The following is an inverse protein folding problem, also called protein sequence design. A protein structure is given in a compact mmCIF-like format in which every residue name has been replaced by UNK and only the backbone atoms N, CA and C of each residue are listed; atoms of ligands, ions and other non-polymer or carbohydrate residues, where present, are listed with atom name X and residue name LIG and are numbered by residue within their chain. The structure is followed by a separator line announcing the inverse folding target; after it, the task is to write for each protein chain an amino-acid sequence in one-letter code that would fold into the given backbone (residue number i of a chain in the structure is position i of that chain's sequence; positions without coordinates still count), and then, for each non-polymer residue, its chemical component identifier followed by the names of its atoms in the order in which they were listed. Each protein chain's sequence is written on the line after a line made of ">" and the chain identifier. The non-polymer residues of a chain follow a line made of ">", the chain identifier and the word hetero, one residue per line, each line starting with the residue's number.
data_IF_173398125800
#
_entry.id   IF_173398125800
#
_cell.length_a   1.000
_cell.length_b   1.000
_cell.length_c   1.000
_cell.angle_alpha   90.00
_cell.angle_beta   90.00
_cell.angle_gamma   90.00
#
_symmetry.space_group_name_H-M   'P 1'
#
loop_
_entity.id
_entity.type
_entity.pdbx_description
1 polymer ?
#
# COMPACT_ATOMS: atom_id res chain seq x y z
N UNK A 1 25.28 23.82 5.58
CA UNK A 1 24.48 23.44 4.46
C UNK A 1 23.98 22.48 4.83
N UNK A 2 22.72 22.94 3.97
CA UNK A 2 21.14 22.01 3.98
C UNK A 2 21.52 20.99 3.18
N UNK A 3 21.09 19.80 3.90
CA UNK A 3 21.54 18.44 2.84
C UNK A 3 20.46 18.54 1.85
N UNK A 4 21.08 18.45 0.53
CA UNK A 4 19.99 18.14 -0.70
C UNK A 4 18.85 17.52 -0.62
N UNK A 5 17.75 17.87 -1.36
CA UNK A 5 16.67 17.91 -1.80
C UNK A 5 16.73 16.50 -2.03
N UNK A 6 16.25 15.32 -1.45
CA UNK A 6 15.36 13.65 -1.56
C UNK A 6 15.72 13.51 -3.13
N UNK A 7 16.49 12.40 -3.66
CA UNK A 7 16.63 11.41 -4.59
C UNK A 7 15.00 10.46 -3.96
N UNK A 8 13.73 11.27 -4.45
CA UNK A 8 12.49 10.35 -4.34
C UNK A 8 13.04 9.15 -4.98
N UNK A 9 12.90 8.17 -4.46
CA UNK A 9 12.81 7.15 -5.10
C UNK A 9 11.87 6.53 -5.43
N UNK A 10 11.37 7.21 -6.54
CA UNK A 10 10.47 6.70 -7.91
C UNK A 10 10.68 5.09 -8.44
N UNK A 11 9.62 4.72 -8.29
CA UNK A 11 9.76 3.36 -8.49
C UNK A 11 9.23 3.47 -10.38
N UNK A 12 9.64 2.69 -10.94
CA UNK A 12 9.04 2.78 -12.81
C UNK A 12 8.12 1.96 -12.62
N UNK A 13 7.60 2.66 -14.07
CA UNK A 13 5.94 1.95 -14.59
C UNK A 13 6.06 0.28 -14.39
N UNK A 14 6.65 -0.34 -15.00
CA UNK A 14 6.84 -1.90 -14.59
C UNK A 14 6.44 -2.20 -13.21
N UNK A 15 7.67 -1.85 -12.45
CA UNK A 15 8.02 -2.35 -10.72
C UNK A 15 6.24 -2.06 -10.06
N UNK A 16 5.68 -0.72 -10.57
CA UNK A 16 4.61 -0.31 -9.96
C UNK A 16 3.23 -1.39 -10.70
N UNK A 17 3.50 -1.14 -11.41
CA UNK A 17 2.08 -2.09 -12.36
C UNK A 17 2.54 -3.66 -11.99
N UNK A 18 3.31 -4.14 -11.65
CA UNK A 18 3.70 -5.41 -10.72
C UNK A 18 2.92 -5.36 -9.73
N UNK A 19 3.36 -4.36 -8.61
CA UNK A 19 2.85 -3.99 -7.37
C UNK A 19 1.07 -3.87 -7.02
N UNK A 20 0.50 -3.08 -7.84
CA UNK A 20 -0.75 -2.64 -8.57
C UNK A 20 -1.65 -4.14 -9.02
N UNK A 21 -1.48 -4.87 -9.30
CA UNK A 21 -1.49 -5.66 -9.92
C UNK A 21 -2.11 -7.18 -9.11
N UNK A 22 -0.77 -7.47 -7.79
CA UNK A 22 -0.54 -7.49 -6.78
C UNK A 22 -1.53 -7.49 -6.13
N UNK A 23 -1.87 -6.27 -5.52
CA UNK A 23 -2.49 -5.54 -4.79
C UNK A 23 -3.97 -5.82 -5.31
N UNK A 24 -4.47 -5.61 -6.56
CA UNK A 24 -6.15 -6.26 -6.83
C UNK A 24 -6.09 -7.99 -7.15
N UNK A 25 -5.00 -8.55 -7.40
CA UNK A 25 -4.66 -9.91 -6.93
C UNK A 25 -5.67 -10.59 -5.69
N UNK A 26 -4.57 -9.99 -4.79
CA UNK A 26 -5.04 -10.13 -3.29
C UNK A 26 -6.80 -9.75 -3.17
N UNK A 27 -6.90 -8.81 -3.46
CA UNK A 27 -8.31 -8.16 -3.16
C UNK A 27 -9.30 -9.76 -3.66
N UNK A 28 -9.15 -9.70 -4.94
CA UNK A 28 -9.77 -10.68 -5.21
C UNK A 28 -10.04 -12.05 -4.25
N UNK A 29 -8.97 -12.31 -3.91
CA UNK A 29 -8.92 -13.26 -2.65
C UNK A 29 -9.90 -12.74 -1.28
N UNK A 30 -10.02 -11.99 -1.40
CA UNK A 30 -11.00 -11.44 0.02
C UNK A 30 -11.57 -12.40 0.64
N UNK A 31 -11.76 -12.49 2.07
CA UNK A 31 -12.88 -13.28 2.88
C UNK A 31 -13.51 -12.36 3.27
N UNK A 32 -14.53 -12.13 2.19
CA UNK A 32 -15.83 -10.25 3.09
C UNK A 32 -17.03 -10.69 3.15
N UNK A 33 -17.52 -12.25 3.74
CA UNK A 33 -19.15 -12.37 3.85
C UNK A 33 -20.14 -11.54 3.88
N UNK A 34 -19.58 -10.98 4.88
CA UNK A 34 -20.61 -9.66 6.36
C UNK A 34 -20.75 -8.62 4.92
N UNK A 35 -19.02 -7.72 4.91
CA UNK A 35 -19.55 -6.31 3.95
C UNK A 35 -19.67 -6.51 2.56
N UNK A 36 -19.33 -7.32 2.43
CA UNK A 36 -19.46 -7.68 0.59
C UNK A 36 -18.61 -6.75 0.16
N UNK A 37 -17.58 -5.92 0.95
CA UNK A 37 -16.33 -4.91 0.29
C UNK A 37 -14.89 -5.79 0.54
N UNK A 38 -14.23 -5.68 -0.78
CA UNK A 38 -12.95 -6.28 -0.52
C UNK A 38 -11.64 -5.35 -0.83
N UNK A 39 -11.19 -5.62 -0.50
CA UNK A 39 -9.93 -5.20 -0.10
C UNK A 39 -8.55 -5.25 -0.33
N UNK A 40 -7.53 -5.36 -1.22
CA UNK A 40 -6.55 -5.62 -1.31
C UNK A 40 -5.44 -4.94 -1.32
N UNK A 41 -4.12 -5.35 -0.04
CA UNK A 41 -2.74 -4.48 -0.47
C UNK A 41 -1.61 -5.29 -0.94
N UNK A 42 -1.12 -4.63 -1.33
CA UNK A 42 0.70 -5.25 -1.53
C UNK A 42 1.50 -4.91 -1.24
N UNK A 43 2.44 -5.24 -0.71
CA UNK A 43 3.64 -4.28 -0.27
C UNK A 43 5.03 -4.51 -0.81
N UNK A 44 6.03 -3.74 -1.89
CA UNK A 44 7.31 -4.16 -2.25
C UNK A 44 8.15 -3.65 -0.84
N UNK A 45 8.91 -4.79 -0.73
CA UNK A 45 10.02 -5.16 0.36
C UNK A 45 11.66 -4.89 -0.57
N UNK A 46 12.03 -4.21 0.37
CA UNK A 46 13.72 -4.00 -0.01
C UNK A 46 14.85 -4.83 -0.79
N UNK A 47 13.75 -6.18 -0.27
CA UNK A 47 14.11 -7.21 -0.80
C UNK A 47 14.18 -7.85 -2.29
N UNK A 48 13.01 -6.67 -3.03
CA UNK A 48 12.43 -6.63 -3.95
C UNK A 48 11.48 -7.55 -4.37
N UNK A 49 10.95 -8.34 -3.13
CA UNK A 49 9.80 -9.47 -3.45
C UNK A 49 8.07 -8.19 -3.14
N UNK A 50 7.48 -9.11 -3.57
CA UNK A 50 5.94 -8.48 -3.14
C UNK A 50 5.10 -9.55 -1.90
N UNK A 51 4.83 -8.33 -1.21
CA UNK A 51 4.08 -9.50 0.08
C UNK A 51 2.58 -8.62 0.08
N UNK A 52 2.01 -9.81 -0.34
CA UNK A 52 -0.16 -8.99 -0.57
C UNK A 52 -0.54 -9.46 0.61
N UNK A 53 -2.02 -8.98 0.49
CA UNK A 53 -2.76 -9.47 2.06
C UNK A 53 -4.31 -9.31 1.49
N UNK A 54 -5.11 -9.36 1.90
CA UNK A 54 -6.74 -8.91 1.81
C UNK A 54 -7.36 -9.10 2.81
N UNK A 55 -8.39 -8.30 3.09
CA UNK A 55 -9.44 -8.42 4.18
C UNK A 55 -9.81 -9.66 4.72
N UNK A 56 -9.72 -10.24 5.70
CA UNK A 56 -10.49 -11.20 6.25
C UNK A 56 -11.58 -11.11 7.23
N UNK A 57 -12.52 -10.80 7.11
CA UNK A 57 -13.93 -11.16 8.28
C UNK A 57 -14.11 -12.35 9.00
N UNK A 58 -15.03 -11.62 10.24
CA UNK A 58 -15.18 -12.54 10.96
C UNK A 58 -16.65 -12.48 11.82
N UNK A 59 -17.51 -13.22 12.18
CA UNK A 59 -19.06 -12.70 12.44
C UNK A 59 -18.71 -12.53 14.10
N UNK A 60 -17.30 -12.09 14.77
CA UNK A 60 -17.48 -10.98 15.91
C UNK A 60 -16.49 -10.04 14.82
N UNK A 61 -17.08 -8.95 14.59
CA UNK A 61 -16.92 -8.10 13.90
C UNK A 61 -15.30 -7.55 14.34
N UNK A 62 -15.02 -6.99 15.65
CA UNK A 62 -13.75 -6.67 16.32
C UNK A 62 -12.33 -7.59 15.55
N UNK A 63 -12.69 -9.16 15.51
CA UNK A 63 -11.90 -9.89 15.34
C UNK A 63 -11.26 -9.84 13.50
N UNK A 64 -11.82 -8.46 12.80
CA UNK A 64 -11.97 -8.59 11.25
C UNK A 64 -10.51 -7.85 11.32
N UNK A 65 -9.30 -8.52 10.42
CA UNK A 65 -8.48 -7.59 9.58
C UNK A 65 -8.67 -7.47 8.42
N UNK A 66 -8.09 -5.91 8.48
CA UNK A 66 -8.17 -5.28 6.86
C UNK A 66 -6.84 -5.49 6.10
N UNK A 67 -6.58 -5.02 4.79
CA UNK A 67 -5.98 -6.08 4.14
C UNK A 67 -4.46 -5.69 4.10
N UNK A 68 -4.17 -4.51 4.55
CA UNK A 68 -2.61 -3.88 4.91
C UNK A 68 -1.83 -4.73 6.13
N UNK A 69 -2.83 -4.75 6.92
CA UNK A 69 -2.76 -5.91 8.21
C UNK A 69 -2.63 -7.54 7.89
N UNK A 70 -3.22 -7.93 7.21
CA UNK A 70 -2.83 -8.90 6.32
C UNK A 70 -1.55 -8.85 5.53
N UNK A 71 -1.21 -7.84 4.85
CA UNK A 71 0.09 -8.27 4.31
C UNK A 71 1.22 -7.65 4.78
N UNK A 72 1.33 -6.78 5.99
CA UNK A 72 2.27 -6.84 6.47
C UNK A 72 2.71 -7.62 7.50
N UNK A 73 1.62 -8.44 8.07
CA UNK A 73 1.94 -9.68 8.98
C UNK A 73 2.55 -10.78 8.43
N UNK A 74 1.63 -10.60 6.83
CA UNK A 74 2.57 -11.73 6.08
C UNK A 74 3.94 -11.51 5.71
N UNK A 75 4.35 -10.45 5.65
CA UNK A 75 5.63 -9.97 5.16
C UNK A 75 6.67 -10.36 6.34
N UNK A 76 6.25 -9.80 7.24
CA UNK A 76 7.27 -10.04 8.69
C UNK A 76 7.36 -11.33 9.40
N UNK A 77 6.39 -11.93 8.94
CA UNK A 77 6.51 -13.43 9.38
C UNK A 77 7.57 -14.15 8.33
N UNK A 78 7.64 -13.75 7.23
CA UNK A 78 8.49 -14.18 6.16
C UNK A 78 10.22 -13.30 5.86
N UNK A 79 10.26 -12.59 7.47
CA UNK A 79 11.90 -12.06 7.67
C UNK A 79 11.52 -10.54 7.07
N UNK A 80 10.44 -10.28 5.99
CA UNK A 80 11.19 -9.02 5.57
C UNK A 80 10.28 -7.94 7.01
N UNK A 81 10.97 -6.62 7.13
CA UNK A 81 10.21 -5.69 7.75
C UNK A 81 10.94 -4.99 7.09
N UNK A 82 11.61 -4.27 6.34
CA UNK A 82 11.59 -3.00 5.35
C UNK A 82 11.27 -2.68 4.20
N UNK A 83 9.62 -1.69 3.62
CA UNK A 83 9.43 -1.45 2.56
C UNK A 83 9.62 -0.47 1.48
N UNK A 84 9.51 -0.49 0.60
CA UNK A 84 9.77 0.95 -0.32
C UNK A 84 8.86 1.23 -0.73
N UNK A 85 7.32 0.50 -0.79
CA UNK A 85 6.22 1.18 -1.49
C UNK A 85 5.03 0.09 -1.14
N UNK A 86 3.67 1.22 -0.94
CA UNK A 86 2.54 0.40 -0.47
C UNK A 86 1.41 0.27 -1.70
N UNK A 87 0.87 -0.66 -2.20
CA UNK A 87 -0.48 -0.64 -2.79
C UNK A 87 -1.60 -1.14 -2.24
N UNK A 88 -2.65 0.02 -2.37
CA UNK A 88 -4.31 -0.70 -1.48
C UNK A 88 -5.18 -0.41 -2.82
N UNK A 89 -6.31 -1.49 -2.96
CA UNK A 89 -7.16 -1.35 -3.65
C UNK A 89 -8.91 -1.40 -3.22
N UNK A 90 -9.49 -1.28 -3.82
CA UNK A 90 -10.96 -2.12 -3.56
C UNK A 90 -11.83 -2.60 -4.35
N UNK A 91 -13.08 -2.56 -4.92
CA UNK A 91 -14.35 -2.87 -4.97
C UNK A 91 -14.63 -1.55 -5.94
N UNK A 92 -14.24 -0.02 -5.22
CA UNK A 92 -14.47 1.06 -6.14
C UNK A 92 -13.79 1.51 -7.17
N UNK A 93 -14.73 1.88 -7.90
CA UNK A 93 -13.78 1.97 -9.50
C UNK A 93 -12.96 3.39 -9.86
N UNK A 94 -12.33 3.85 -8.50
CA UNK A 94 -11.44 4.93 -8.28
C UNK A 94 -10.64 4.84 -7.32
N UNK A 95 -9.81 5.58 -7.31
CA UNK A 95 -8.65 5.89 -6.00
C UNK A 95 -9.28 6.34 -4.96
N UNK A 96 -10.41 5.93 -4.34
CA UNK A 96 -11.26 6.57 -3.38
C UNK A 96 -11.27 5.47 -2.19
N UNK A 97 -9.93 5.07 -1.84
CA UNK A 97 -9.97 4.09 -0.60
C UNK A 97 -8.49 4.73 0.19
N UNK A 98 -9.09 5.09 1.48
CA UNK A 98 -7.78 5.05 2.73
C UNK A 98 -7.66 3.94 3.65
N UNK A 99 -6.71 3.89 3.60
CA UNK A 99 -6.41 3.07 5.09
C UNK A 99 -7.09 3.61 6.28
N UNK A 100 -7.65 2.74 6.74
CA UNK A 100 -8.49 3.08 8.49
C UNK A 100 -6.95 3.47 9.27
N UNK A 101 -7.63 4.25 10.35
CA UNK A 101 -6.92 4.71 11.06
C UNK A 101 -6.27 4.10 11.49
N UNK A 102 -6.41 2.50 12.04
CA UNK A 102 -5.66 1.14 12.50
C UNK A 102 -4.38 0.88 11.29
N UNK A 103 -4.86 0.69 10.46
CA UNK A 103 -4.05 0.73 9.40
C UNK A 103 -3.21 1.57 9.27
N UNK A 104 -3.58 2.91 9.12
CA UNK A 104 -2.26 3.69 9.36
C UNK A 104 -1.18 3.49 10.00
N UNK A 105 -1.24 3.68 11.56
CA UNK A 105 -0.96 3.13 12.84
C UNK A 105 0.27 1.90 12.65
N UNK A 106 -0.47 1.23 12.12
CA UNK A 106 0.07 -0.51 11.64
C UNK A 106 1.42 -0.46 10.81
N UNK A 107 1.16 0.93 9.63
CA UNK A 107 1.93 0.69 8.59
C UNK A 107 3.31 1.77 8.97
N UNK A 108 2.92 2.85 10.14
CA UNK A 108 3.63 3.53 10.50
C UNK A 108 4.69 3.19 11.07
N UNK A 109 4.72 2.05 12.05
CA UNK A 109 5.58 1.08 12.34
C UNK A 109 6.97 0.87 11.35
N UNK A 110 6.09 0.44 10.40
CA UNK A 110 7.56 0.00 9.56
C UNK A 110 7.48 0.87 8.19
N UNK A 111 6.79 1.69 7.85
CA UNK A 111 7.65 2.61 6.89
C UNK A 111 7.63 3.64 7.71
N UNK A 112 9.00 4.01 6.74
CA UNK A 112 9.57 5.62 6.62
C UNK A 112 8.15 6.77 6.29
N UNK A 113 8.71 7.93 6.97
CA UNK A 113 7.82 9.05 6.57
C UNK A 113 7.85 9.19 5.39
N UNK A 114 8.31 9.22 4.04
CA UNK A 114 8.64 9.49 2.36
C UNK A 114 8.24 7.94 1.77
N UNK A 115 8.10 7.15 2.54
CA UNK A 115 7.21 6.08 1.64
C UNK A 115 6.50 5.96 1.16
N UNK A 116 6.05 5.86 -0.40
CA UNK A 116 4.79 5.99 -1.16
C UNK A 116 3.80 4.77 -0.93
N UNK A 117 2.66 5.26 -0.39
CA UNK A 117 1.49 4.25 -0.96
C UNK A 117 0.53 5.05 -1.60
N UNK A 118 0.34 4.04 -2.58
CA UNK A 118 -1.22 4.05 -3.70
C UNK A 118 -1.92 3.61 -3.51
N UNK A 119 -3.16 4.17 -3.58
CA UNK A 119 -4.59 4.44 -3.87
C UNK A 119 -4.75 3.74 -5.06
N UNK A 120 -5.61 2.63 -5.37
CA UNK A 120 -5.61 1.81 -6.66
C UNK A 120 -6.78 2.15 -6.86
N UNK A 121 -7.51 2.22 -7.70
CA UNK A 121 -9.11 2.03 -8.45
C UNK A 121 -8.96 0.47 -8.89
N UNK A 122 -10.09 -0.07 -8.49
CA UNK A 122 -10.43 -1.10 -8.18
C UNK A 122 -10.65 -2.22 -9.62
N UNK A 123 -10.92 -0.53 -10.90
CA UNK A 123 -10.79 -1.38 -12.25
C UNK A 123 -9.60 -1.14 -12.72
N UNK A 124 -8.19 -0.58 -12.06
CA UNK A 124 -6.84 -1.00 -12.60
C UNK A 124 -6.66 -2.18 -13.68
N UNK A 125 -7.30 -3.32 -12.91
CA UNK A 125 -6.70 -4.84 -14.09
C UNK A 125 -7.49 -4.34 -15.61
N UNK A 126 -8.71 -3.94 -15.45
CA UNK A 126 -9.43 -3.48 -17.24
C UNK A 126 -8.74 -2.22 -17.94
N UNK A 127 -7.69 -2.15 -17.39
CA UNK A 127 -6.22 -1.36 -18.33
C UNK A 127 -5.26 -1.49 -18.77
N UNK A 128 -5.22 -3.07 -18.65
CA UNK A 128 -3.83 -3.70 -19.18
C UNK A 128 -4.22 -4.27 -20.89
N UNK A 129 -3.50 -3.57 -21.55
CA UNK A 129 -3.65 -3.43 -23.12
C UNK A 129 -2.85 -4.91 -22.85
N UNK A 130 -2.96 -5.43 -23.72
CA UNK A 130 -2.50 -7.26 -23.89
C UNK A 130 -1.18 -7.38 -23.95
N UNK A 131 -0.56 -7.75 -23.02
CA UNK A 131 1.24 -7.40 -22.89
C UNK A 131 1.63 -6.59 -22.45
N UNK A 132 1.02 -5.35 -21.56
CA UNK A 132 1.56 -4.24 -21.02
C UNK A 132 0.55 -3.59 -19.96
N UNK A 133 1.53 -2.73 -19.31
CA UNK A 133 0.84 -1.23 -18.60
C UNK A 133 0.45 -0.04 -19.10
N UNK A 134 -0.36 0.73 -18.55
CA UNK A 134 -1.12 1.70 -19.38
C UNK A 134 0.32 2.90 -19.53
N UNK A 135 -0.27 3.24 -20.79
CA UNK A 135 0.75 4.68 -21.02
C UNK A 135 0.82 5.73 -19.65
N UNK A 136 -0.41 5.66 -19.11
CA UNK A 136 -0.44 6.83 -18.24
C UNK A 136 0.36 6.88 -16.85
N UNK A 137 0.86 5.15 -16.45
CA UNK A 137 1.34 4.68 -15.75
C UNK A 137 3.10 5.26 -15.58
N UNK A 138 3.52 5.25 -17.21
CA UNK A 138 4.41 6.16 -17.52
C UNK A 138 4.82 8.03 -16.69
N UNK A 139 3.86 8.85 -16.80
CA UNK A 139 3.53 10.30 -15.96
C UNK A 139 2.19 10.07 -15.24
N UNK A 140 2.31 9.89 -14.14
CA UNK A 140 1.30 9.95 -13.49
C UNK A 140 0.56 11.35 -12.86
N UNK A 141 1.18 12.45 -13.31
CA UNK A 141 0.77 13.86 -13.11
C UNK A 141 -0.48 14.35 -13.39
N UNK A 142 -0.54 13.81 -14.99
CA UNK A 142 -2.00 13.85 -15.41
C UNK A 142 -3.54 13.78 -15.12
N UNK A 143 -4.07 13.96 -16.08
CA UNK A 143 -5.77 14.40 -15.17
C UNK A 143 -6.23 12.58 -15.69
N UNK A 144 -5.56 11.75 -16.49
CA UNK A 144 -6.21 10.36 -16.67
C UNK A 144 -5.68 9.71 -15.27
N UNK A 145 -4.11 9.76 -15.25
CA UNK A 145 -3.70 8.75 -14.29
C UNK A 145 -4.37 9.19 -12.50
N UNK A 146 -5.05 10.06 -12.55
CA UNK A 146 -5.83 10.67 -11.00
C UNK A 146 -6.80 9.93 -11.11
N UNK A 147 -7.58 9.65 -12.20
CA UNK A 147 -8.74 8.58 -11.93
C UNK A 147 -8.54 6.84 -11.95
N UNK A 148 -7.19 6.77 -12.01
CA UNK A 148 -6.95 5.32 -11.54
C UNK A 148 -6.21 5.55 -10.12
N UNK A 149 -5.07 6.80 -9.92
CA UNK A 149 -4.40 5.87 -8.44
C UNK A 149 -4.35 7.69 -8.18
N UNK A 150 -4.04 7.17 -6.61
CA UNK A 150 -3.21 8.53 -5.72
C UNK A 150 -2.71 8.08 -5.26
N UNK A 151 -1.35 8.83 -5.15
CA UNK A 151 0.12 8.73 -4.30
C UNK A 151 0.07 9.43 -2.98
N UNK A 152 0.31 8.99 -1.97
CA UNK A 152 0.51 9.61 -0.79
C UNK A 152 1.40 9.05 0.05
N UNK A 153 2.72 9.48 0.46
CA UNK A 153 3.65 9.32 1.98
C UNK A 153 2.96 9.02 2.95
N UNK A 154 3.56 8.46 3.61
CA UNK A 154 3.15 7.71 4.89
C UNK A 154 3.24 8.78 6.11
N UNK A 155 3.75 9.76 5.76
CA UNK A 155 3.61 10.86 6.66
C UNK A 155 2.30 11.98 5.97
N UNK A 156 2.27 12.11 4.85
CA UNK A 156 0.98 12.48 4.76
C UNK A 156 -0.14 11.85 5.04
N UNK A 157 -0.33 10.84 4.81
CA UNK A 157 -1.29 9.38 5.60
C UNK A 157 -1.78 9.80 6.65
N UNK A 158 -0.60 9.76 7.82
CA UNK A 158 -0.84 9.89 9.02
C UNK A 158 -0.15 10.91 10.02
N UNK A 159 -0.46 11.99 9.54
CA UNK A 159 1.03 13.77 9.93
C UNK A 159 0.73 13.37 11.48
N UNK A 160 2.02 14.17 11.93
CA UNK A 160 2.15 13.92 13.78
C UNK A 160 1.97 13.04 14.24
N UNK A 161 2.46 11.51 13.72
CA UNK A 161 1.87 9.91 14.04
C UNK A 161 3.02 10.03 15.32
N UNK A 162 2.26 9.27 16.31
CA UNK A 162 2.89 8.44 17.45
C UNK A 162 3.19 7.28 17.00
N UNK A 163 4.96 6.99 17.50
CA UNK A 163 5.77 5.97 16.80
C UNK A 163 6.85 5.71 17.51
N UNK A 164 7.89 5.01 17.68
CA UNK A 164 8.63 4.31 18.42
C UNK A 164 9.72 5.52 19.25
N UNK A 165 10.08 6.38 18.39
CA UNK A 165 10.51 8.18 18.60
C UNK A 165 9.86 8.40 19.84
N UNK A 166 8.46 8.18 20.36
CA UNK A 166 7.99 8.90 21.03
C UNK A 166 7.81 7.69 22.48
N UNK A 167 8.28 6.87 22.17
CA UNK A 167 8.71 5.82 23.59
C UNK A 167 10.38 5.79 23.75
N UNK A 168 10.91 6.99 22.99
CA UNK A 168 12.53 6.96 23.37
C UNK A 168 13.16 5.67 22.75
N UNK A 169 12.86 4.90 22.01
CA UNK A 169 13.30 3.74 20.87
C UNK A 169 13.74 4.39 19.52
N UNK A 170 15.12 4.27 19.25
CA UNK A 170 15.29 4.88 17.96
C UNK A 170 15.01 4.09 17.00
N UNK A 171 14.66 4.45 15.88
CA UNK A 171 13.96 3.58 14.29
C UNK A 171 14.66 3.14 13.80
N UNK A 172 16.05 2.80 14.17
CA UNK A 172 16.84 1.93 13.63
C UNK A 172 16.94 0.51 14.21
N UNK A 173 16.71 0.18 15.56
CA UNK A 173 16.55 -0.45 16.41
C UNK A 173 15.73 -1.90 16.04
N UNK A 174 14.78 -1.63 15.57
CA UNK A 174 13.60 -2.50 15.34
C UNK A 174 13.66 -3.02 13.83
N UNK A 175 13.97 -2.74 12.93
CA UNK A 175 13.54 -2.54 11.25
C UNK A 175 15.12 -3.41 11.15
#
# INVERSE_FOLDING_TARGET
>A
MSPQSSEQHTLDAPALDKLFAAAITYRDRAYAPYSKFRVGAALLGSDGQIYGGCNVENASYGAGICAERTAITKAVSEGQKKFLAVAVTSDIPSPAISPCGICRQFLREFLEPHVPIYFISGTYSSTLNSGGYPDWLDDRTGEEAKKHVKMMTMEEVLPESFGPDHLGLAVTDQK
#
